data_IF_763755969577
#
_entry.id   IF_763755969577
#
_cell.length_a   1.000
_cell.length_b   1.000
_cell.length_c   1.000
_cell.angle_alpha   90.00
_cell.angle_beta   90.00
_cell.angle_gamma   90.00
#
_symmetry.space_group_name_H-M   'P 1'
#
loop_
_entity.id
_entity.type
_entity.pdbx_description
1 polymer ?
#
# COMPACT_ATOMS: atom_id res chain seq x y z
N UNK A 1 8.14 -23.18 -15.11
CA UNK A 1 8.93 -22.21 -14.68
C UNK A 1 7.87 -21.29 -13.16
N UNK A 2 8.65 -21.70 -12.45
CA UNK A 2 8.07 -21.20 -11.13
C UNK A 2 7.99 -19.53 -11.05
N UNK A 3 7.26 -18.60 -10.64
CA UNK A 3 7.16 -17.38 -11.04
C UNK A 3 7.43 -17.07 -9.20
N UNK A 4 7.44 -15.90 -8.27
CA UNK A 4 7.21 -15.32 -7.50
C UNK A 4 6.03 -14.80 -7.45
N UNK A 5 5.09 -14.71 -7.66
CA UNK A 5 3.43 -13.95 -7.37
C UNK A 5 2.99 -13.22 -6.32
N UNK A 6 3.34 -11.91 -6.54
CA UNK A 6 3.09 -10.61 -5.47
C UNK A 6 1.40 -10.94 -5.32
N UNK A 7 1.40 -10.87 -3.90
CA UNK A 7 0.06 -10.94 -3.94
C UNK A 7 -0.82 -9.30 -2.46
N UNK A 8 -1.43 -8.31 -3.17
CA UNK A 8 -1.65 -7.26 -2.17
C UNK A 8 -2.36 -7.42 -1.32
N UNK A 9 -2.59 -7.47 -0.25
CA UNK A 9 -3.99 -7.56 0.34
C UNK A 9 -4.30 -6.51 1.15
N UNK A 10 -5.27 -5.57 1.58
CA UNK A 10 -5.82 -4.65 1.74
C UNK A 10 -6.66 -5.13 3.11
N UNK A 11 -6.22 -4.32 4.38
CA UNK A 11 -7.38 -4.60 5.55
C UNK A 11 -8.55 -4.01 5.38
N UNK A 12 -9.41 -4.38 6.38
CA UNK A 12 -10.26 -3.93 6.11
C UNK A 12 -10.68 -2.64 6.38
N UNK A 13 -9.52 -1.55 6.98
CA UNK A 13 -9.65 -0.18 7.22
C UNK A 13 -9.20 0.03 5.51
N UNK A 14 -8.34 -0.21 4.77
CA UNK A 14 -7.83 0.30 3.39
C UNK A 14 -9.04 -0.49 2.52
N UNK A 15 -9.58 -1.37 2.58
CA UNK A 15 -10.68 -1.28 1.63
C UNK A 15 -11.78 -0.44 1.66
N UNK A 16 -11.91 -0.43 3.29
CA UNK A 16 -13.08 0.77 3.28
C UNK A 16 -12.64 2.24 2.62
N UNK A 17 -11.30 2.45 2.60
CA UNK A 17 -10.53 4.04 2.43
C UNK A 17 -11.24 4.06 0.86
N UNK A 18 -10.70 2.90 0.06
CA UNK A 18 -10.95 3.03 -1.24
C UNK A 18 -12.61 3.04 -1.61
N UNK A 19 -13.24 2.45 -1.27
CA UNK A 19 -14.52 2.39 -1.52
C UNK A 19 -15.29 3.47 -1.42
N UNK A 20 -14.43 4.38 -0.63
CA UNK A 20 -14.96 5.56 -0.14
C UNK A 20 -14.77 7.26 -1.15
N UNK A 21 -13.58 6.23 -1.82
CA UNK A 21 -13.45 7.17 -3.12
C UNK A 21 -14.21 7.05 -4.58
N UNK A 22 -14.45 8.22 -4.94
CA UNK A 22 -14.78 8.45 -6.52
C UNK A 22 -14.75 6.85 -7.41
N UNK A 23 -15.63 6.81 -7.63
CA UNK A 23 -15.86 5.30 -9.17
C UNK A 23 -14.64 4.92 -10.00
N UNK A 24 -13.87 6.60 -10.34
CA UNK A 24 -12.98 6.27 -11.72
C UNK A 24 -11.54 6.46 -10.52
N UNK A 25 -11.38 6.53 -9.66
CA UNK A 25 -10.26 7.04 -8.84
C UNK A 25 -10.13 5.43 -8.20
N UNK A 26 -11.18 4.73 -7.47
CA UNK A 26 -11.32 3.15 -7.32
C UNK A 26 -10.39 2.29 -8.08
N UNK A 27 -11.15 2.75 -9.31
CA UNK A 27 -10.40 1.68 -10.81
C UNK A 27 -9.28 1.94 -10.79
N UNK A 28 -8.58 3.53 -10.81
CA UNK A 28 -7.29 3.34 -11.02
C UNK A 28 -6.37 2.60 -9.76
N UNK A 29 -7.15 3.13 -8.54
CA UNK A 29 -6.41 1.93 -7.52
C UNK A 29 -5.98 1.03 -7.57
N UNK A 30 -7.11 0.30 -8.15
CA UNK A 30 -6.97 -1.31 -8.21
C UNK A 30 -6.27 -1.41 -9.71
N UNK A 31 -6.05 -0.97 -10.13
CA UNK A 31 -5.08 -0.80 -11.56
C UNK A 31 -3.54 -1.32 -11.44
N UNK A 32 -3.44 0.23 -10.78
CA UNK A 32 -1.86 -0.07 -9.69
C UNK A 32 -2.02 -1.00 -8.89
N UNK A 33 -2.89 -1.73 -8.23
CA UNK A 33 -2.60 -2.86 -7.18
C UNK A 33 -2.42 -3.98 -8.46
N UNK A 34 -2.88 -3.99 -9.28
CA UNK A 34 -2.80 -5.24 -10.37
C UNK A 34 -1.48 -4.99 -11.22
N UNK A 35 -0.91 -3.73 -10.99
CA UNK A 35 0.52 -3.27 -11.89
C UNK A 35 1.65 -4.05 -10.53
N UNK A 36 0.79 -4.12 -9.83
CA UNK A 36 2.48 -4.15 -8.68
C UNK A 36 2.51 -5.58 -8.35
N UNK A 37 1.29 -6.31 -8.18
CA UNK A 37 1.10 -7.60 -8.53
C UNK A 37 1.87 -8.14 -9.73
N UNK A 38 1.33 -7.83 -10.87
CA UNK A 38 2.04 -8.54 -11.87
C UNK A 38 3.85 -8.05 -11.72
N UNK A 39 4.74 -7.50 -11.08
CA UNK A 39 5.73 -7.47 -10.99
C UNK A 39 6.26 -5.66 -11.36
N UNK A 40 5.45 -5.10 -11.36
CA UNK A 40 6.26 -3.66 -11.70
C UNK A 40 6.87 -2.97 -10.79
N UNK A 41 8.05 -2.39 -11.00
CA UNK A 41 8.25 -1.94 -9.57
C UNK A 41 8.78 -0.04 -9.83
N UNK A 42 8.00 0.10 -10.89
CA UNK A 42 8.41 1.90 -10.77
C UNK A 42 8.33 2.33 -9.48
N UNK A 43 8.93 3.29 -9.14
CA UNK A 43 8.90 4.00 -7.75
C UNK A 43 7.90 4.84 -8.20
N UNK A 44 7.58 5.82 -8.74
CA UNK A 44 6.24 6.61 -8.94
C UNK A 44 4.65 5.58 -8.60
N UNK A 45 5.17 4.83 -8.59
CA UNK A 45 4.04 3.71 -8.31
C UNK A 45 4.31 3.09 -6.94
N UNK A 46 5.18 2.69 -6.42
CA UNK A 46 5.99 1.84 -5.29
C UNK A 46 7.03 1.90 -4.94
N UNK A 47 7.09 2.71 -3.56
CA UNK A 47 8.00 3.27 -2.86
C UNK A 47 8.15 3.35 -1.99
N UNK A 48 9.44 2.65 -0.76
CA UNK A 48 9.74 2.43 -0.11
C UNK A 48 10.75 4.21 0.88
N UNK A 49 9.77 4.00 2.18
CA UNK A 49 9.75 5.39 2.89
C UNK A 49 11.03 5.22 3.78
N UNK A 50 11.99 6.46 3.42
CA UNK A 50 13.35 6.38 4.39
C UNK A 50 13.23 5.50 5.60
N UNK A 51 14.49 4.94 6.05
CA UNK A 51 14.38 4.52 7.44
C UNK A 51 12.80 3.61 7.95
N UNK A 52 12.47 3.05 7.02
CA UNK A 52 11.28 2.79 7.51
C UNK A 52 11.57 1.06 6.57
N UNK A 53 10.09 0.26 6.95
CA UNK A 53 10.11 -0.90 6.80
C UNK A 53 8.89 -0.61 5.61
N UNK A 54 8.04 0.57 5.71
CA UNK A 54 7.14 0.60 4.96
C UNK A 54 7.07 1.38 3.54
N UNK A 55 6.48 0.78 2.75
CA UNK A 55 6.04 1.22 1.22
C UNK A 55 4.87 1.74 1.33
N UNK A 56 4.95 2.95 0.25
CA UNK A 56 3.74 3.53 -0.45
C UNK A 56 3.35 3.33 -1.72
N UNK A 57 2.17 2.84 -1.81
CA UNK A 57 1.60 2.61 -3.12
C UNK A 57 0.67 3.81 -3.68
N UNK A 58 1.38 4.66 -4.92
CA UNK A 58 0.77 5.72 -5.08
C UNK A 58 -0.09 5.70 -6.26
N UNK A 59 -1.01 6.24 -6.20
CA UNK A 59 -2.41 6.55 -7.00
C UNK A 59 -2.37 8.20 -7.44
N UNK A 60 -1.93 8.79 -8.52
CA UNK A 60 -2.09 10.01 -9.20
C UNK A 60 -3.37 10.03 -10.17
N UNK A 61 -4.12 10.35 -9.77
CA UNK A 61 -5.84 10.14 -10.52
C UNK A 61 -6.60 11.60 -10.51
N UNK A 62 -6.52 12.36 -11.75
CA UNK A 62 -7.63 13.82 -11.89
C UNK A 62 -6.80 15.04 -10.75
N UNK A 63 -5.33 14.81 -10.37
CA UNK A 63 -4.63 15.72 -9.45
C UNK A 63 -5.20 15.64 -8.37
N UNK A 64 -5.18 14.58 -7.97
CA UNK A 64 -4.67 14.13 -6.51
C UNK A 64 -4.11 12.80 -6.49
N UNK A 65 -3.60 13.00 -5.25
CA UNK A 65 -2.65 11.70 -4.75
C UNK A 65 -3.33 10.99 -3.72
N UNK A 66 -3.92 9.48 -4.20
CA UNK A 66 -4.33 8.58 -3.43
C UNK A 66 -2.84 7.68 -2.98
N UNK A 67 -3.04 7.50 -1.69
CA UNK A 67 -1.88 6.85 -1.13
C UNK A 67 -1.82 5.41 0.21
N UNK A 68 -1.45 4.34 -0.32
CA UNK A 68 -2.01 3.26 0.53
C UNK A 68 -0.35 3.18 1.12
N UNK A 69 -0.65 2.83 2.59
CA UNK A 69 0.71 2.51 3.01
C UNK A 69 1.12 0.85 3.32
N UNK A 70 2.31 0.47 3.56
CA UNK A 70 2.02 -1.34 3.54
C UNK A 70 3.45 -1.69 3.68
N UNK A 71 3.36 -2.85 4.57
CA UNK A 71 4.76 -3.50 4.30
C UNK A 71 4.72 -4.99 3.71
N UNK A 72 6.03 -5.23 3.39
CA UNK A 72 6.31 -7.07 2.58
C UNK A 72 6.01 -7.65 3.70
N UNK A 73 5.33 -8.90 3.76
CA UNK A 73 5.16 -10.39 4.55
C UNK A 73 6.08 -11.40 3.58
N UNK A 74 7.08 -11.37 3.69
CA UNK A 74 7.61 -12.76 2.91
C UNK A 74 7.92 -13.86 3.38
N UNK A 75 7.99 -13.95 5.01
CA UNK A 75 7.96 -15.25 5.47
C UNK A 75 6.73 -16.36 5.31
N UNK A 76 5.65 -16.06 4.69
CA UNK A 76 4.75 -17.24 4.32
C UNK A 76 4.51 -17.15 2.82
N UNK A 77 4.67 -15.97 2.28
CA UNK A 77 5.04 -15.52 1.09
C UNK A 77 5.21 -14.64 0.71
N UNK A 78 4.69 -14.03 -1.30
CA UNK A 78 5.61 -12.71 -1.12
C UNK A 78 3.93 -12.03 -1.44
N UNK A 79 3.48 -11.46 0.14
CA UNK A 79 2.06 -10.38 0.26
C UNK A 79 2.57 -8.98 0.67
N UNK A 80 1.82 -8.45 0.06
CA UNK A 80 2.09 -6.88 0.95
C UNK A 80 0.71 -6.18 1.53
N UNK A 81 0.88 -6.26 2.35
CA UNK A 81 -0.07 -6.11 3.28
C UNK A 81 -0.33 -4.51 3.54
N UNK A 82 -1.50 -4.28 2.85
CA UNK A 82 -2.36 -2.48 2.80
C UNK A 82 -2.61 -2.02 3.98
N UNK A 83 -2.19 -1.13 4.85
CA UNK A 83 -2.74 -0.62 6.29
C UNK A 83 -3.97 -0.47 6.45
N UNK A 84 -3.69 0.88 5.41
CA UNK A 84 -4.56 2.06 5.40
C UNK A 84 -4.10 2.99 4.55
N UNK A 85 -5.22 4.08 3.96
CA UNK A 85 -4.64 4.84 3.03
C UNK A 85 -5.06 6.36 3.00
N UNK A 86 -4.33 7.00 2.70
CA UNK A 86 -4.89 8.50 2.67
C UNK A 86 -4.75 9.59 1.38
N UNK A 87 -5.60 10.48 1.20
CA UNK A 87 -5.69 11.46 0.23
C UNK A 87 -4.76 12.21 0.33
N UNK A 88 -3.87 12.37 -0.32
CA UNK A 88 -2.62 13.51 0.09
C UNK A 88 -2.83 14.82 -0.91
N UNK A 89 -2.41 16.06 -0.49
CA UNK A 89 -2.60 17.00 -0.76
C UNK A 89 -1.24 18.21 -1.34
N UNK A 90 -0.03 17.16 -0.04
CA UNK A 90 1.21 17.91 -0.02
C UNK A 90 2.08 17.00 -0.37
N UNK A 91 3.53 17.11 -1.21
CA UNK A 91 4.74 15.87 -1.25
C UNK A 91 5.03 15.32 -0.07
N UNK A 92 5.13 16.10 0.90
CA UNK A 92 5.62 15.35 2.14
C UNK A 92 4.57 14.31 3.06
N UNK A 93 5.06 13.07 3.30
CA UNK A 93 4.08 12.26 3.55
C UNK A 93 4.25 12.31 5.70
N UNK A 94 3.13 12.38 6.07
CA UNK A 94 3.01 12.86 7.00
C UNK A 94 3.22 11.56 8.25
N UNK A 95 4.00 12.27 9.16
CA UNK A 95 5.01 11.48 10.02
C UNK A 95 3.92 10.28 11.22
N UNK A 96 2.89 10.74 11.32
CA UNK A 96 1.48 10.35 12.08
C UNK A 96 1.64 8.99 11.62
N UNK A 97 1.45 8.77 9.87
CA UNK A 97 1.17 8.36 9.30
C UNK A 97 2.42 7.24 8.88
N UNK A 98 2.84 7.38 8.88
CA UNK A 98 4.30 6.05 8.83
C UNK A 98 4.06 5.45 10.56
N UNK A 99 4.20 6.08 11.02
CA UNK A 99 4.14 6.30 12.51
C UNK A 99 3.05 4.71 12.81
N UNK A 100 1.71 5.15 12.40
CA UNK A 100 0.69 3.93 12.38
C UNK A 100 0.33 2.97 11.90
N UNK A 101 1.34 3.23 10.51
CA UNK A 101 1.71 1.68 9.54
C UNK A 101 2.63 0.89 10.13
N UNK A 102 3.58 1.42 10.77
CA UNK A 102 4.44 0.59 11.80
C UNK A 102 4.35 0.25 12.71
N UNK A 103 3.25 0.96 13.40
CA UNK A 103 2.36 -0.04 14.72
C UNK A 103 2.11 -1.14 14.29
N UNK A 104 0.79 -1.06 12.85
CA UNK A 104 -0.02 -2.25 12.58
C UNK A 104 1.43 -3.28 12.18
N UNK A 105 2.06 -3.04 11.23
CA UNK A 105 3.29 -3.68 10.94
C UNK A 105 3.49 -4.72 12.41
N UNK A 106 4.25 -4.05 13.35
CA UNK A 106 4.38 -4.96 14.78
C UNK A 106 3.05 -5.52 15.32
N UNK A 107 2.24 -5.15 15.60
CA UNK A 107 1.00 -6.01 15.48
C UNK A 107 0.88 -7.04 14.84
N UNK A 108 0.11 -6.68 13.55
CA UNK A 108 0.43 -8.11 12.35
C UNK A 108 1.04 -9.65 12.45
N UNK A 109 2.90 -8.90 12.49
CA UNK A 109 3.72 -10.05 13.28
C UNK A 109 3.64 -10.59 14.39
N UNK A 110 2.87 -9.95 15.51
CA UNK A 110 2.84 -10.25 16.67
C UNK A 110 1.32 -11.51 16.78
N UNK A 111 0.64 -11.22 15.94
CA UNK A 111 -0.04 -12.12 16.23
C UNK A 111 -0.19 -13.55 15.38
N UNK A 112 0.87 -13.18 14.48
CA UNK A 112 1.05 -14.81 13.70
C UNK A 112 2.27 -15.27 14.02
N UNK A 113 2.40 -15.02 15.50
CA UNK A 113 3.88 -15.87 16.16
C UNK A 113 2.94 -17.46 17.11
#
# INVERSE_FOLDING_TARGET
MVRNVIHVILSEEAETFVRLQPLKAQQKITYNIRKLESGVRDKDLFKKLDNTEIWELRTLFDGVCYRLFSFWDTERSTFVIVTHGIVKKTPKTPKKEIEKAERIRQEYFNEIK
#
